data_IF_184974393149
#
_entry.id   IF_184974393149
#
_cell.length_a   1.000
_cell.length_b   1.000
_cell.length_c   1.000
_cell.angle_alpha   90.00
_cell.angle_beta   90.00
_cell.angle_gamma   90.00
#
_symmetry.space_group_name_H-M   'P 1'
#
loop_
_entity.id
_entity.type
_entity.pdbx_description
1 polymer ?
#
# COMPACT_ATOMS: atom_id res chain seq x y z
N UNK A 1 -0.11 10.65 -6.11
CA UNK A 1 0.00 10.68 -4.31
C UNK A 1 -0.82 10.70 -3.49
N UNK A 2 -0.30 9.67 -2.63
CA UNK A 2 -2.04 9.04 -1.68
C UNK A 2 -1.12 9.54 -0.47
N UNK A 3 -1.88 10.49 0.58
CA UNK A 3 -1.43 11.20 1.65
C UNK A 3 -3.05 10.45 2.37
N UNK A 4 -2.55 9.32 3.37
CA UNK A 4 -3.53 8.62 4.18
C UNK A 4 -3.00 8.80 5.64
N UNK A 5 -3.65 9.67 6.47
CA UNK A 5 -3.97 9.67 7.87
C UNK A 5 -4.66 9.20 8.65
N UNK A 6 -4.43 7.83 9.50
CA UNK A 6 -5.24 7.41 10.18
C UNK A 6 -5.33 7.29 11.64
N UNK A 7 -6.34 7.85 12.34
CA UNK A 7 -6.43 7.61 13.79
C UNK A 7 -7.39 6.61 13.99
N UNK A 8 -6.86 6.00 14.85
CA UNK A 8 -7.62 4.90 14.82
C UNK A 8 -8.87 5.26 15.91
N UNK A 9 -10.34 4.81 15.73
CA UNK A 9 -11.33 5.19 16.61
C UNK A 9 -11.34 4.13 17.54
N UNK A 10 -11.17 4.63 19.26
CA UNK A 10 -11.28 3.60 20.41
C UNK A 10 -12.02 2.86 20.60
N UNK A 11 -11.26 1.69 20.71
CA UNK A 11 -11.91 0.56 21.65
C UNK A 11 -10.95 0.14 22.16
N UNK A 12 -10.74 0.43 23.71
CA UNK A 12 -10.14 -0.41 24.62
C UNK A 12 -8.64 -0.52 23.84
N UNK A 13 -7.78 -0.33 25.22
CA UNK A 13 -6.34 -0.31 24.91
C UNK A 13 -5.63 0.10 23.78
N UNK A 14 -5.14 1.47 23.91
CA UNK A 14 -3.18 2.08 23.27
C UNK A 14 -3.69 2.77 22.13
N UNK A 15 -4.36 4.21 22.46
CA UNK A 15 -4.09 5.30 21.35
C UNK A 15 -2.55 5.47 20.59
N UNK A 16 -2.65 4.04 19.73
CA UNK A 16 -1.63 4.21 18.40
C UNK A 16 -1.64 5.23 17.03
N UNK A 17 -1.16 6.39 16.85
CA UNK A 17 -1.42 6.93 15.76
C UNK A 17 -0.01 6.17 14.72
N UNK A 18 -0.62 6.49 13.36
CA UNK A 18 -0.20 5.87 12.23
C UNK A 18 -0.22 6.57 11.09
N UNK A 19 0.94 7.05 10.72
CA UNK A 19 0.82 8.35 9.37
C UNK A 19 1.64 7.19 8.34
N UNK A 20 0.86 7.40 7.11
CA UNK A 20 1.44 7.03 5.94
C UNK A 20 1.27 7.78 5.27
N UNK A 21 2.59 8.15 4.11
CA UNK A 21 2.65 9.07 3.03
C UNK A 21 3.30 8.04 2.06
N UNK A 22 2.45 8.10 0.73
CA UNK A 22 2.49 6.95 -0.28
C UNK A 22 2.88 7.73 -1.98
N UNK A 23 3.97 7.58 -2.35
CA UNK A 23 4.58 7.70 -3.73
C UNK A 23 3.98 6.42 -4.37
N UNK A 24 2.89 6.43 -5.68
CA UNK A 24 2.89 5.22 -6.58
C UNK A 24 3.29 6.74 -8.30
N UNK A 25 4.13 5.78 -8.74
CA UNK A 25 4.76 6.29 -9.93
C UNK A 25 4.46 5.04 -11.44
N UNK A 26 3.61 5.38 -12.13
CA UNK A 26 3.61 4.71 -13.31
C UNK A 26 5.32 4.97 -13.85
N UNK A 27 5.66 3.46 -13.88
CA UNK A 27 7.14 3.64 -14.72
C UNK A 27 6.95 2.62 -16.00
N UNK A 28 5.69 1.84 -16.26
CA UNK A 28 5.42 1.12 -17.36
C UNK A 28 3.95 1.09 -17.53
N UNK A 29 3.45 1.02 -18.62
CA UNK A 29 2.07 -0.13 -18.95
C UNK A 29 1.40 -0.72 -17.71
N UNK A 30 2.27 -1.83 -17.58
CA UNK A 30 1.70 -2.51 -16.35
C UNK A 30 2.63 -2.51 -14.86
N UNK A 31 3.51 -1.56 -14.69
CA UNK A 31 4.02 -1.51 -13.65
C UNK A 31 4.36 -0.27 -12.73
N UNK A 32 4.45 -0.31 -11.81
CA UNK A 32 4.30 0.93 -10.73
C UNK A 32 5.67 0.96 -9.99
N UNK A 33 5.96 1.58 -10.11
CA UNK A 33 6.98 2.02 -9.01
C UNK A 33 6.43 2.68 -7.29
N UNK A 34 6.67 1.92 -6.42
CA UNK A 34 5.92 2.45 -4.95
C UNK A 34 7.05 2.92 -4.40
N UNK A 35 6.70 4.63 -3.42
CA UNK A 35 7.59 4.40 -2.23
C UNK A 35 6.75 4.86 -1.26
N UNK A 36 7.14 4.71 -0.15
CA UNK A 36 5.92 5.09 1.05
C UNK A 36 6.76 4.98 2.70
N UNK A 37 6.11 6.42 3.19
CA UNK A 37 6.97 6.37 4.62
C UNK A 37 5.64 6.30 5.55
N UNK A 38 6.12 5.12 6.21
CA UNK A 38 5.64 4.98 7.49
C UNK A 38 6.07 5.62 8.76
N UNK A 39 5.14 6.76 9.30
CA UNK A 39 5.77 7.21 10.53
C UNK A 39 4.59 6.56 12.01
N UNK A 40 5.07 6.07 12.96
CA UNK A 40 4.33 5.51 13.92
C UNK A 40 4.64 5.72 15.40
N UNK A 41 3.86 6.43 16.19
CA UNK A 41 4.02 7.24 17.63
C UNK A 41 3.36 6.31 18.40
N UNK A 42 3.78 5.58 19.36
CA UNK A 42 3.03 4.59 20.74
C UNK A 42 2.97 6.11 21.67
N UNK A 43 1.91 5.16 22.60
CA UNK A 43 1.31 6.00 23.68
C UNK A 43 2.47 6.02 24.88
N UNK A 44 2.97 4.59 24.88
CA UNK A 44 4.07 4.81 25.92
C UNK A 44 5.25 5.53 26.24
N UNK A 45 5.81 6.03 24.80
CA UNK A 45 6.46 6.91 25.11
C UNK A 45 6.43 8.04 24.59
N UNK A 46 6.27 9.26 24.84
CA UNK A 46 6.42 10.54 23.97
C UNK A 46 7.35 10.88 23.00
N UNK A 47 7.79 9.66 22.25
CA UNK A 47 9.29 9.31 21.61
C UNK A 47 8.30 8.62 20.26
N UNK A 48 8.55 9.42 19.15
CA UNK A 48 8.47 8.83 17.59
C UNK A 48 8.77 7.36 17.76
N UNK A 49 7.66 5.64 17.39
CA UNK A 49 8.05 5.04 17.98
C UNK A 49 8.76 3.98 16.47
N UNK A 50 8.62 4.08 15.23
CA UNK A 50 8.66 3.70 14.29
C UNK A 50 9.01 5.12 12.87
N UNK A 51 9.70 5.00 12.21
CA UNK A 51 10.16 5.50 11.00
C UNK A 51 10.53 4.71 10.02
N UNK A 52 9.92 3.64 9.46
CA UNK A 52 10.25 2.80 8.03
C UNK A 52 9.50 4.05 6.65
N UNK A 53 10.59 3.36 5.71
CA UNK A 53 10.83 4.09 4.28
C UNK A 53 10.67 2.59 3.74
N UNK A 54 9.56 2.62 2.81
CA UNK A 54 9.66 1.44 1.65
C UNK A 54 9.57 1.72 0.76
N UNK A 55 10.16 1.06 0.01
CA UNK A 55 10.56 1.06 -1.91
C UNK A 55 9.90 -0.35 -2.29
N UNK A 56 9.26 -0.10 -3.71
CA UNK A 56 8.91 -1.29 -4.42
C UNK A 56 8.41 -0.86 -5.71
N UNK A 57 8.24 -2.41 -6.20
CA UNK A 57 7.51 -2.43 -7.56
C UNK A 57 6.18 -3.23 -7.32
N UNK A 58 5.21 -2.46 -8.08
CA UNK A 58 3.87 -3.08 -8.61
C UNK A 58 3.79 -3.75 -9.68
N UNK A 59 3.56 -4.86 -9.90
CA UNK A 59 3.13 -5.31 -11.34
C UNK A 59 2.19 -5.86 -11.41
N UNK A 60 1.17 -5.71 -12.30
CA UNK A 60 -0.30 -5.95 -12.86
C UNK A 60 -0.60 -7.20 -13.58
N UNK A 61 -0.86 -8.38 -13.16
CA UNK A 61 -0.38 -9.64 -13.65
C UNK A 61 -1.55 -9.62 -14.83
N UNK A 62 -3.28 -9.56 -14.21
CA UNK A 62 -4.19 -9.52 -15.09
C UNK A 62 -5.21 -9.17 -14.54
N UNK A 63 -6.17 -8.37 -14.89
CA UNK A 63 -7.32 -7.92 -14.71
C UNK A 63 -7.85 -8.03 -13.15
N UNK A 64 -7.12 -7.43 -12.10
CA UNK A 64 -7.98 -7.37 -10.57
C UNK A 64 -6.75 -8.23 -10.50
N UNK A 65 -5.70 -8.29 -10.72
CA UNK A 65 -4.45 -9.26 -9.99
C UNK A 65 -3.51 -8.12 -10.01
N UNK A 66 -2.55 -8.17 -8.94
CA UNK A 66 -1.81 -7.26 -8.73
C UNK A 66 -0.61 -8.03 -7.87
N UNK A 67 0.92 -7.83 -8.02
CA UNK A 67 1.88 -8.37 -6.95
C UNK A 67 2.50 -7.42 -6.79
N UNK A 68 3.10 -6.77 -5.74
CA UNK A 68 4.07 -5.99 -4.97
C UNK A 68 4.83 -6.96 -4.36
N UNK A 69 6.42 -5.82 -5.17
CA UNK A 69 7.54 -6.56 -4.51
C UNK A 69 8.50 -5.28 -4.14
N UNK A 70 8.69 -5.12 -2.64
CA UNK A 70 9.69 -4.29 -2.57
C UNK A 70 10.18 -4.51 -1.05
N UNK A 71 11.24 -3.68 -0.30
CA UNK A 71 11.82 -3.88 0.34
C UNK A 71 11.76 -2.39 1.58
N UNK A 72 11.60 -2.74 2.47
CA UNK A 72 11.52 -1.71 3.59
C UNK A 72 12.48 -2.14 4.40
N UNK A 73 12.79 -0.71 5.47
CA UNK A 73 14.12 0.27 5.61
C UNK A 73 13.56 0.97 7.04
N UNK A 74 13.91 0.70 8.22
CA UNK A 74 13.44 0.66 9.64
C UNK A 74 14.71 2.15 9.93
N UNK A 75 14.59 3.12 9.91
CA UNK A 75 15.37 4.01 10.10
C UNK A 75 15.93 4.54 11.70
N UNK A 76 14.97 4.36 12.41
CA UNK A 76 14.93 4.27 14.09
C UNK A 76 15.68 3.38 14.76
N UNK A 77 16.08 2.65 14.74
CA UNK A 77 16.35 1.37 15.56
C UNK A 77 17.95 1.66 14.98
N UNK A 78 19.12 1.66 16.28
CA UNK A 78 20.65 1.20 15.47
C UNK A 78 20.89 0.03 15.11
N UNK A 79 19.48 -0.94 15.22
CA UNK A 79 19.90 -2.05 14.39
C UNK A 79 18.98 -2.03 13.51
N UNK A 80 19.44 -1.41 12.41
CA UNK A 80 18.56 -1.28 10.99
C UNK A 80 17.67 -2.67 10.54
N UNK A 81 17.23 -2.87 10.73
CA UNK A 81 16.57 -4.20 10.04
C UNK A 81 15.73 -3.94 8.08
N UNK A 82 16.17 -4.53 7.43
CA UNK A 82 15.80 -4.52 5.94
C UNK A 82 14.79 -5.76 5.96
N UNK A 83 13.63 -5.18 5.51
CA UNK A 83 12.46 -6.69 5.33
C UNK A 83 12.53 -6.19 4.02
N UNK A 84 11.91 -7.60 3.23
CA UNK A 84 11.46 -7.97 2.64
C UNK A 84 10.07 -7.95 2.14
N UNK A 85 9.33 -7.64 1.11
CA UNK A 85 7.60 -7.74 1.22
C UNK A 85 7.44 -8.47 -0.04
N UNK A 86 6.56 -9.27 0.08
CA UNK A 86 5.86 -10.03 -1.26
C UNK A 86 4.37 -9.65 -1.11
N UNK A 87 3.15 -8.99 -1.50
CA UNK A 87 2.05 -8.62 -1.45
C UNK A 87 1.26 -9.00 -3.06
N UNK A 88 0.08 -9.62 -2.30
CA UNK A 88 -0.52 -10.61 -3.81
C UNK A 88 -2.22 -9.61 -3.34
N UNK A 89 -2.24 -8.99 -4.39
CA UNK A 89 -3.83 -8.45 -4.47
C UNK A 89 -4.67 -8.86 -5.35
N UNK A 90 -5.85 -9.21 -4.92
CA UNK A 90 -6.72 -9.45 -5.64
C UNK A 90 -8.16 -9.01 -5.62
N UNK A 91 -8.59 -8.45 -6.82
CA UNK A 91 -9.45 -7.82 -6.62
C UNK A 91 -11.23 -8.66 -7.19
N UNK A 92 -11.47 -9.41 -6.24
CA UNK A 92 -12.69 -9.79 -6.45
C UNK A 92 -13.66 -9.07 -7.24
N UNK A 93 -14.03 -8.31 -8.43
CA UNK A 93 -15.06 -8.42 -9.20
C UNK A 93 -15.86 -8.76 -9.90
N UNK A 94 -16.84 -9.16 -9.64
CA UNK A 94 -17.79 -10.11 -10.73
C UNK A 94 -17.89 -9.19 -12.01
N UNK A 95 -17.08 -9.20 -12.97
CA UNK A 95 -17.57 -8.74 -14.22
C UNK A 95 -19.04 -9.36 -14.90
N UNK A 96 -20.14 -8.68 -14.43
CA UNK A 96 -21.36 -8.76 -15.08
C UNK A 96 -20.97 -8.31 -16.55
N UNK A 97 -20.44 -9.43 -17.67
CA UNK A 97 -21.26 -9.08 -19.05
C UNK A 97 -21.43 -7.98 -19.78
N UNK A 98 -20.74 -7.31 -19.77
CA UNK A 98 -22.10 -6.21 -20.70
C UNK A 98 -21.86 -6.87 -22.32
N UNK A 99 -22.25 -7.79 -22.03
CA UNK A 99 -23.42 -8.74 -23.55
C UNK A 99 -24.69 -8.45 -23.49
N UNK A 100 -25.36 -7.62 -24.12
CA UNK A 100 -27.03 -7.22 -24.70
C UNK A 100 -26.77 -6.34 -25.22
N UNK A 101 -27.08 -6.34 -26.92
CA UNK A 101 -27.48 -5.55 -27.44
C UNK A 101 -27.06 -4.88 -28.54
N UNK A 102 -27.41 -4.42 -29.67
CA UNK A 102 -28.06 -5.21 -30.60
C UNK A 102 -27.59 -4.92 -32.23
N UNK A 103 -27.20 -5.87 -33.08
CA UNK A 103 -27.09 -5.31 -34.22
C UNK A 103 -27.90 -5.18 -35.11
N UNK A 104 -28.32 -3.74 -36.17
CA UNK A 104 -28.81 -3.39 -36.19
C UNK A 104 -28.18 -3.80 -37.92
N UNK A 105 -28.63 -4.14 -39.17
CA UNK A 105 -28.31 -4.33 -40.33
C UNK A 105 -29.19 -2.76 -40.96
N UNK A 106 -27.80 -2.33 -41.71
CA UNK A 106 -28.51 -1.60 -42.88
C UNK A 106 -28.26 -2.69 -44.20
#
# INVERSE_FOLDING_TARGET
MNLFYHIPIKSSDEDEIDLRAGLNLAAMHNVDALAELIVRKSHLSTKIDIVEGRVGYRVKLMRGTDVTLGLGYDFKNRTPELRLFLMVSYLLGSTTNSESGIFLSR
#
